data_IF_215085232731
#
_entry.id   IF_215085232731
#
_cell.length_a   1.000
_cell.length_b   1.000
_cell.length_c   1.000
_cell.angle_alpha   90.00
_cell.angle_beta   90.00
_cell.angle_gamma   90.00
#
_symmetry.space_group_name_H-M   'P 1'
#
loop_
_entity.id
_entity.type
_entity.pdbx_description
1 polymer ?
#
# COMPACT_ATOMS: atom_id res chain seq x y z
N UNK A 1 8.52 -11.97 -5.41
CA UNK A 1 7.45 -11.96 -4.04
C UNK A 1 8.51 -12.94 -3.34
N UNK A 2 9.10 -12.49 -1.94
CA UNK A 2 9.06 -12.99 -0.85
C UNK A 2 8.69 -14.37 -0.90
N UNK A 3 9.30 -15.48 -1.02
CA UNK A 3 8.91 -16.62 -0.56
C UNK A 3 7.71 -17.44 0.51
N UNK A 4 8.26 -16.51 1.56
CA UNK A 4 7.48 -16.75 3.02
C UNK A 4 6.48 -15.84 3.21
N UNK A 5 6.09 -14.63 2.41
CA UNK A 5 4.46 -13.93 2.53
C UNK A 5 3.13 -14.64 2.14
N UNK A 6 2.48 -14.91 3.60
CA UNK A 6 1.41 -15.59 3.73
C UNK A 6 0.34 -14.61 3.29
N UNK A 7 -0.36 -15.60 2.38
CA UNK A 7 -1.66 -13.79 1.49
C UNK A 7 -2.82 -13.78 2.48
N UNK A 8 -3.24 -13.06 2.97
CA UNK A 8 -4.15 -12.72 3.62
C UNK A 8 -5.09 -12.16 2.93
N UNK A 9 -6.46 -13.09 2.85
CA UNK A 9 -7.76 -12.27 2.14
C UNK A 9 -9.24 -12.23 2.81
N UNK A 10 -9.71 -11.23 2.94
CA UNK A 10 -10.92 -11.13 3.48
C UNK A 10 -12.22 -11.85 3.15
N UNK A 11 -12.69 -12.53 4.00
CA UNK A 11 -13.56 -13.19 4.48
C UNK A 11 -15.28 -13.14 3.78
N UNK A 12 -15.88 -11.96 3.74
CA UNK A 12 -16.58 -11.57 3.05
C UNK A 12 -16.88 -11.96 1.37
N UNK A 13 -15.39 -11.34 1.11
CA UNK A 13 -15.53 -10.84 -0.86
C UNK A 13 -13.87 -11.80 -1.17
N UNK A 14 -13.26 -12.17 -0.25
CA UNK A 14 -11.92 -12.40 -0.80
C UNK A 14 -11.31 -11.69 -1.24
N UNK A 15 -11.26 -10.37 -1.16
CA UNK A 15 -10.45 -8.97 -1.30
C UNK A 15 -8.92 -9.56 -0.41
N UNK A 16 -7.91 -9.02 -1.38
CA UNK A 16 -6.30 -8.95 -0.50
C UNK A 16 -6.41 -7.90 0.07
N UNK A 17 -6.18 -8.42 1.49
CA UNK A 17 -5.90 -7.15 2.28
C UNK A 17 -4.12 -6.90 2.69
N UNK A 18 -3.49 -8.06 2.37
CA UNK A 18 -2.13 -7.97 2.75
C UNK A 18 -1.20 -9.61 2.56
N UNK A 19 -0.31 -8.95 3.55
CA UNK A 19 0.79 -10.40 3.71
C UNK A 19 0.95 -10.31 4.76
N UNK A 20 0.96 -11.80 5.73
CA UNK A 20 1.80 -11.92 7.09
C UNK A 20 2.98 -12.62 6.60
N UNK A 21 4.06 -11.72 7.14
CA UNK A 21 5.01 -12.42 6.68
C UNK A 21 5.83 -13.06 8.12
N UNK A 22 6.38 -14.44 8.24
CA UNK A 22 6.92 -14.58 9.50
C UNK A 22 8.30 -14.50 9.87
N UNK A 23 8.10 -13.73 11.38
CA UNK A 23 9.44 -13.23 12.21
C UNK A 23 9.30 -14.02 13.51
N UNK A 24 10.46 -14.87 13.92
CA UNK A 24 10.49 -15.48 14.94
C UNK A 24 9.63 -16.47 14.72
N UNK A 25 8.78 -16.56 16.38
CA UNK A 25 7.63 -17.26 16.42
C UNK A 25 6.05 -16.50 15.90
N UNK A 26 6.41 -15.64 15.52
CA UNK A 26 5.21 -14.48 15.14
C UNK A 26 5.02 -14.45 13.56
N UNK A 27 4.79 -13.07 13.30
CA UNK A 27 4.15 -12.63 12.32
C UNK A 27 4.29 -10.82 12.37
N UNK A 28 5.05 -10.09 11.00
CA UNK A 28 4.74 -8.88 11.30
C UNK A 28 3.76 -9.26 9.91
N UNK A 29 2.98 -7.85 9.95
CA UNK A 29 2.00 -7.22 9.11
C UNK A 29 2.71 -6.48 7.70
N UNK A 30 2.16 -7.27 6.73
CA UNK A 30 2.25 -6.20 5.46
C UNK A 30 1.44 -5.84 4.39
N UNK A 31 1.20 -4.19 4.24
CA UNK A 31 0.30 -3.64 3.81
C UNK A 31 0.40 -4.03 2.39
N UNK A 32 -1.00 -3.80 1.38
CA UNK A 32 -0.58 -4.24 -0.18
C UNK A 32 0.37 -2.99 -0.87
N UNK A 33 1.00 -2.22 -0.26
CA UNK A 33 1.48 -1.45 -0.87
C UNK A 33 3.13 -2.10 -0.55
N UNK A 34 3.47 -3.16 0.77
CA UNK A 34 4.27 -4.00 0.68
C UNK A 34 5.49 -3.31 2.06
N UNK A 35 4.39 -2.62 2.65
CA UNK A 35 4.94 -2.12 4.36
C UNK A 35 4.71 -2.73 4.86
N UNK A 36 5.68 -2.64 6.24
CA UNK A 36 5.60 -3.43 7.23
C UNK A 36 4.88 -2.28 8.12
N UNK A 37 3.65 -2.32 9.12
CA UNK A 37 2.65 -2.24 9.45
C UNK A 37 2.81 -2.57 11.10
N UNK A 38 3.32 -3.89 11.67
CA UNK A 38 3.28 -4.26 13.04
C UNK A 38 4.70 -4.69 13.45
N UNK A 39 5.01 -4.60 14.78
CA UNK A 39 5.85 -5.50 15.04
C UNK A 39 5.69 -7.01 14.76
N UNK A 40 6.33 -8.06 15.42
CA UNK A 40 5.64 -9.53 15.42
C UNK A 40 5.04 -9.91 16.21
N UNK A 41 3.77 -10.38 15.95
CA UNK A 41 2.41 -10.52 15.99
C UNK A 41 1.66 -12.18 16.11
N UNK A 42 1.08 -12.60 16.80
CA UNK A 42 0.40 -14.20 17.33
C UNK A 42 -0.30 -14.24 15.70
N UNK A 43 -1.00 -14.88 15.05
CA UNK A 43 -1.58 -15.29 13.84
C UNK A 43 -2.99 -14.57 13.85
N UNK A 44 -4.02 -14.60 15.14
CA UNK A 44 -4.97 -13.83 14.51
C UNK A 44 -5.15 -12.52 15.13
N UNK A 45 -3.80 -12.03 15.58
CA UNK A 45 -3.84 -10.29 16.03
C UNK A 45 -3.44 -9.92 14.56
N UNK A 46 -2.66 -10.82 13.57
CA UNK A 46 -2.36 -10.27 12.47
C UNK A 46 -3.04 -9.92 11.31
N UNK A 47 -3.72 -11.23 11.49
CA UNK A 47 -5.53 -11.16 10.30
C UNK A 47 -6.24 -9.87 11.11
N UNK A 48 -6.55 -9.75 11.82
CA UNK A 48 -7.21 -8.55 12.81
C UNK A 48 -7.02 -7.45 12.28
N UNK A 49 -5.50 -7.17 12.31
CA UNK A 49 -5.04 -6.09 12.10
C UNK A 49 -4.85 -5.54 10.44
N UNK A 50 -4.75 -6.83 9.50
CA UNK A 50 -5.18 -6.79 8.20
C UNK A 50 -6.62 -6.47 8.01
N UNK A 51 -7.37 -7.07 8.66
CA UNK A 51 -8.89 -6.89 8.48
C UNK A 51 -9.60 -5.12 8.89
N UNK A 52 -8.71 -4.34 10.16
CA UNK A 52 -8.73 -3.19 10.35
C UNK A 52 -8.33 -2.19 9.14
N UNK A 53 -7.05 -2.84 8.67
CA UNK A 53 -6.43 -1.82 7.75
C UNK A 53 -7.22 -1.95 6.55
N UNK A 54 -7.72 -2.99 6.28
CA UNK A 54 -8.53 -2.89 5.02
C UNK A 54 -7.53 -2.36 3.85
N UNK A 55 -8.82 -2.06 2.59
CA UNK A 55 -8.05 -0.91 1.59
C UNK A 55 -8.46 0.64 1.57
N UNK A 56 -9.10 1.11 2.88
CA UNK A 56 -9.54 2.39 2.30
C UNK A 56 -8.54 3.30 2.45
N UNK A 57 -7.21 3.31 2.70
CA UNK A 57 -6.23 3.96 2.74
C UNK A 57 -5.94 4.22 1.18
N UNK A 58 -5.80 2.89 0.45
CA UNK A 58 -5.31 3.49 -1.07
C UNK A 58 -6.03 4.64 -1.77
N UNK A 59 -7.69 4.93 -1.38
CA UNK A 59 -8.66 5.81 -2.18
C UNK A 59 -8.02 7.38 -1.45
N UNK A 60 -7.39 7.74 -0.74
CA UNK A 60 -6.84 8.71 0.10
C UNK A 60 -6.13 9.45 -0.27
N UNK A 61 -5.66 10.49 -1.04
CA UNK A 61 -4.42 11.23 -1.47
C UNK A 61 -3.19 10.87 -0.59
N UNK A 62 -2.23 10.84 -1.88
CA UNK A 62 -0.82 10.87 -1.46
C UNK A 62 0.06 11.44 -1.92
N UNK A 63 1.47 11.17 -1.34
CA UNK A 63 2.24 12.27 -2.37
C UNK A 63 3.05 11.08 -2.72
N UNK A 64 4.36 11.26 -4.02
CA UNK A 64 4.80 10.56 -4.61
C UNK A 64 6.46 11.62 -4.46
N UNK A 65 7.68 11.21 -3.94
CA UNK A 65 8.87 11.77 -4.19
C UNK A 65 9.28 11.61 -5.94
N UNK A 66 9.33 13.32 -6.49
CA UNK A 66 10.01 12.91 -7.84
C UNK A 66 11.35 12.99 -7.28
N UNK A 67 12.54 12.65 -8.71
CA UNK A 67 14.01 12.67 -8.81
C UNK A 67 14.10 14.33 -8.25
N UNK A 68 13.64 15.02 -8.27
CA UNK A 68 14.41 16.50 -8.34
C UNK A 68 13.91 16.59 -6.40
N UNK A 69 13.45 15.70 -5.70
CA UNK A 69 13.20 15.61 -4.46
C UNK A 69 11.96 16.67 -3.90
N UNK A 70 11.71 16.97 -4.78
CA UNK A 70 9.95 17.41 -4.60
C UNK A 70 8.60 16.25 -3.98
N UNK A 71 7.64 16.89 -3.64
CA UNK A 71 6.29 15.72 -3.44
C UNK A 71 5.41 16.46 -4.19
N UNK A 72 4.79 15.39 -4.67
CA UNK A 72 3.59 15.70 -5.77
C UNK A 72 2.62 14.69 -5.26
N UNK A 73 1.68 15.59 -5.10
CA UNK A 73 0.47 14.90 -5.03
C UNK A 73 -0.42 13.79 -5.84
N UNK A 74 -0.65 12.72 -5.22
CA UNK A 74 -0.88 11.56 -6.94
C UNK A 74 -1.91 11.19 -5.51
N UNK A 75 -3.10 9.91 -6.42
CA UNK A 75 -3.71 9.35 -6.53
C UNK A 75 -3.53 7.75 -6.78
N UNK A 76 -3.24 6.52 -5.96
CA UNK A 76 -3.28 5.85 -5.88
C UNK A 76 -4.60 4.83 -7.30
N UNK A 77 -3.91 4.59 -8.39
CA UNK A 77 -4.43 3.93 -9.80
C UNK A 77 -4.83 2.60 -9.81
N UNK A 78 -3.63 1.99 -9.40
CA UNK A 78 -3.04 0.24 -9.29
C UNK A 78 -2.02 -0.01 -8.64
N UNK A 79 -2.73 -1.30 -8.03
CA UNK A 79 -1.32 -1.85 -6.97
C UNK A 79 -1.38 -3.36 -7.53
N UNK A 80 -0.08 -3.96 -7.65
CA UNK A 80 0.44 -5.00 -7.51
C UNK A 80 1.79 -5.50 -7.54
N UNK A 81 1.76 -6.49 -6.97
CA UNK A 81 3.24 -6.83 -6.53
C UNK A 81 4.37 -7.14 -7.87
N UNK A 82 4.03 -6.32 -8.98
CA UNK A 82 4.70 -6.39 -10.24
C UNK A 82 4.88 -4.46 -10.08
N UNK A 83 4.17 -3.60 -9.25
CA UNK A 83 4.45 -2.77 -9.70
C UNK A 83 3.42 -1.97 -9.26
N UNK A 84 3.45 -0.48 -8.71
CA UNK A 84 2.16 0.53 -8.27
C UNK A 84 1.98 1.99 -9.27
N UNK A 85 1.29 2.04 -10.01
CA UNK A 85 0.53 3.23 -10.81
C UNK A 85 0.02 4.30 -10.07
N UNK A 86 0.18 5.25 -9.71
CA UNK A 86 0.02 6.92 -9.47
C UNK A 86 -0.83 7.54 -9.96
N UNK A 87 -1.64 8.25 -10.11
CA UNK A 87 -1.44 9.27 -10.96
C UNK A 87 -1.88 10.73 -10.33
N UNK A 88 -1.15 11.68 -11.03
CA UNK A 88 -1.17 13.20 -10.18
C UNK A 88 -3.06 13.77 -9.97
N UNK A 89 -2.72 13.92 -8.76
CA UNK A 89 -4.30 14.48 -8.28
C UNK A 89 -4.62 15.92 -8.77
N UNK A 90 -5.25 15.92 -9.92
CA UNK A 90 -5.67 17.45 -10.50
C UNK A 90 -7.52 17.56 -9.77
N UNK A 91 -7.40 17.35 -8.52
CA UNK A 91 -8.58 17.80 -7.61
C UNK A 91 -10.09 17.51 -8.68
N UNK A 92 -10.02 16.59 -9.36
CA UNK A 92 -10.95 16.20 -9.92
C UNK A 92 -11.36 16.84 -11.49
N UNK A 93 -10.57 18.00 -11.83
CA UNK A 93 -10.71 18.40 -13.23
C UNK A 93 -10.56 16.90 -14.03
N UNK A 94 -11.48 17.05 -15.05
CA UNK A 94 -12.18 15.99 -16.18
C UNK A 94 -10.86 16.81 -17.50
N UNK A 95 -10.66 17.94 -17.67
CA UNK A 95 -10.12 18.29 -18.52
C UNK A 95 -8.45 18.53 -18.11
N UNK A 96 -7.98 18.00 -16.99
CA UNK A 96 -6.36 18.06 -16.98
C UNK A 96 -5.89 16.94 -17.76
N UNK A 97 -4.97 17.14 -18.24
CA UNK A 97 -4.08 15.76 -18.83
C UNK A 97 -3.84 14.87 -17.85
N UNK A 98 -4.07 13.61 -17.71
CA UNK A 98 -3.83 12.57 -16.93
C UNK A 98 -2.48 12.34 -16.66
N UNK A 99 -1.76 12.50 -15.96
CA UNK A 99 -0.13 12.40 -15.73
C UNK A 99 -0.11 11.07 -14.61
N UNK A 100 0.72 9.61 -15.27
CA UNK A 100 0.86 8.02 -14.24
C UNK A 100 2.32 8.57 -14.09
N UNK A 101 2.10 7.65 -13.06
CA UNK A 101 4.19 7.48 -12.29
C UNK A 101 3.94 6.25 -12.20
N UNK A 102 5.13 5.19 -12.43
CA UNK A 102 4.85 3.86 -12.00
C UNK A 102 5.81 4.08 -10.34
N UNK A 103 5.91 3.24 -9.40
CA UNK A 103 6.43 3.28 -8.59
C UNK A 103 6.57 1.51 -7.93
N UNK A 104 8.13 1.18 -7.90
CA UNK A 104 8.29 -0.58 -7.52
C UNK A 104 7.61 -0.96 -6.30
N UNK A 105 7.25 -1.80 -6.61
CA UNK A 105 6.78 -2.84 -4.95
C UNK A 105 7.81 -3.68 -4.57
N UNK A 106 7.62 -3.55 -3.43
CA UNK A 106 7.58 -2.74 -2.25
C UNK A 106 7.68 -1.16 -2.47
N UNK A 107 7.02 -0.71 -1.93
CA UNK A 107 7.58 0.78 -1.79
C UNK A 107 7.55 1.01 -0.63
N UNK A 108 8.61 2.50 -0.29
CA UNK A 108 8.48 2.86 0.99
C UNK A 108 7.81 4.68 1.62
N UNK A 109 7.80 4.58 2.52
CA UNK A 109 7.59 6.11 2.83
C UNK A 109 8.16 7.36 2.25
N UNK A 110 9.47 7.17 1.70
CA UNK A 110 10.17 7.80 1.54
C UNK A 110 10.17 7.97 -0.14
N UNK A 111 9.37 7.01 -0.74
CA UNK A 111 8.89 7.41 -2.29
C UNK A 111 7.95 7.98 -2.51
N UNK A 112 6.35 6.79 -1.66
CA UNK A 112 5.46 7.62 -1.27
C UNK A 112 4.65 7.33 -0.06
N UNK A 113 4.41 8.51 0.31
CA UNK A 113 3.81 8.24 1.60
C UNK A 113 2.07 8.90 1.69
N UNK A 114 0.99 8.60 2.73
CA UNK A 114 -0.17 9.13 3.24
C UNK A 114 0.10 10.85 3.24
N UNK A 115 -1.24 10.96 2.62
CA UNK A 115 -1.11 13.01 2.93
C UNK A 115 -2.32 13.17 3.94
N UNK A 116 -1.33 13.29 4.77
CA UNK A 116 -2.35 13.84 6.51
C UNK A 116 -3.62 14.40 5.57
N UNK A 117 -4.60 14.43 6.15
CA UNK A 117 -5.75 15.35 6.08
C UNK A 117 -5.64 16.80 6.61
#
# INVERSE_FOLDING_TARGET
MEPDWIEHRRSEDRERLGWMKPVGEGFVVIDLLGRQRTDALDWFHAEEVLDEIGMGYLADPHELRLEDGSWLRVRIAEVSTAGIRVKKDDWGDMTATQLYYEVSFPVTEDQLRPLPR
#
